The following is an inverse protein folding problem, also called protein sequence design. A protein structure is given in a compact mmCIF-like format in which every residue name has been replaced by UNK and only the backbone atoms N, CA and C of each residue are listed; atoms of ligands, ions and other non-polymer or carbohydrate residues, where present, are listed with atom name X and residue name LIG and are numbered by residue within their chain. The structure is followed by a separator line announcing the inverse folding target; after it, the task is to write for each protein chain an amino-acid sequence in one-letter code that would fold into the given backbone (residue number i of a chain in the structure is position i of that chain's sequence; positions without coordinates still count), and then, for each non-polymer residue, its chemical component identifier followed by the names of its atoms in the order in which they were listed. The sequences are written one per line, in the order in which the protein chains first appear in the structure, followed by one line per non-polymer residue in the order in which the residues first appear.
data_IF_338300763888
#
_entry.id   IF_338300763888
#
_cell.length_a   1.000
_cell.length_b   1.000
_cell.length_c   1.000
_cell.angle_alpha   90.00
_cell.angle_beta   90.00
_cell.angle_gamma   90.00
#
_symmetry.space_group_name_H-M   'P 1'
#
loop_
_entity.id
_entity.type
_entity.pdbx_description
1 polymer ?
#
# COMPACT_ATOMS: atom_id res chain seq x y z
N UNK A 1 -2.78 -5.62 -0.25
CA UNK A 1 -1.36 -4.89 0.01
C UNK A 1 -1.75 -5.00 1.79
N UNK A 2 -0.88 -5.21 2.26
CA UNK A 2 -0.86 -5.76 3.34
C UNK A 2 0.05 -4.17 4.61
N UNK A 3 1.15 -3.63 3.83
CA UNK A 3 1.72 -2.65 4.33
C UNK A 3 2.17 -1.56 3.84
N UNK A 4 1.81 -0.46 4.23
CA UNK A 4 2.50 0.67 3.64
C UNK A 4 3.10 1.46 4.79
N UNK A 5 4.01 2.25 4.55
CA UNK A 5 4.57 3.79 4.63
C UNK A 5 4.36 5.16 4.21
N UNK A 6 4.03 6.05 4.72
CA UNK A 6 4.09 6.85 3.39
C UNK A 6 4.87 8.32 4.39
N UNK A 7 5.58 8.77 3.94
CA UNK A 7 5.89 10.37 4.42
C UNK A 7 5.20 11.13 3.69
N UNK A 8 4.81 12.20 4.16
CA UNK A 8 3.86 12.72 3.80
C UNK A 8 4.45 14.12 3.75
N UNK A 9 4.70 15.57 3.07
CA UNK A 9 5.92 16.85 3.23
C UNK A 9 6.62 16.41 4.46
N UNK A 10 7.28 15.67 4.59
CA UNK A 10 8.69 15.34 5.88
C UNK A 10 10.09 15.31 4.85
N UNK A 11 10.22 15.10 3.95
CA UNK A 11 11.63 15.07 3.05
C UNK A 11 11.60 16.24 2.15
N UNK A 12 12.52 16.73 2.15
CA UNK A 12 13.37 18.13 1.77
C UNK A 12 13.03 18.09 -0.29
N UNK A 13 12.89 17.11 -0.82
CA UNK A 13 13.37 16.70 -2.38
C UNK A 13 11.81 16.23 -2.43
N UNK A 14 11.41 15.37 -1.81
CA UNK A 14 10.69 14.54 -2.34
C UNK A 14 9.29 14.40 -1.14
N UNK A 15 8.23 15.38 -1.58
CA UNK A 15 7.01 15.70 -0.83
C UNK A 15 6.13 14.52 -0.82
N UNK A 16 6.22 13.11 -1.53
CA UNK A 16 5.64 12.35 -1.04
C UNK A 16 6.62 11.25 -1.13
N UNK A 17 6.58 10.57 -0.35
CA UNK A 17 7.47 9.18 -0.44
C UNK A 17 6.31 7.69 -0.08
N UNK A 18 6.37 6.88 -0.74
CA UNK A 18 5.46 5.40 -0.52
C UNK A 18 6.19 4.13 -0.28
N UNK A 19 6.01 3.34 0.61
CA UNK A 19 7.19 2.26 0.79
C UNK A 19 5.69 1.20 1.13
N UNK A 20 5.67 0.06 0.15
CA UNK A 20 4.83 -0.64 0.20
C UNK A 20 5.09 -2.30 -0.22
N UNK A 21 4.28 -3.48 0.79
CA UNK A 21 4.29 -4.80 0.16
C UNK A 21 2.94 -4.77 -0.04
N UNK A 22 2.97 -5.77 -0.67
CA UNK A 22 1.49 -7.02 -1.39
C UNK A 22 2.01 -8.15 -0.63
N UNK A 23 1.28 -8.59 0.14
CA UNK A 23 1.60 -9.82 0.37
C UNK A 23 -0.13 -10.61 0.07
N UNK A 24 0.18 -11.65 -0.56
CA UNK A 24 -0.65 -12.41 -1.41
C UNK A 24 -0.79 -13.71 -1.68
N UNK A 25 -1.37 -14.78 -2.03
CA UNK A 25 -1.45 -15.80 -3.00
C UNK A 25 -0.53 -16.10 -3.97
N UNK A 26 0.68 -17.17 -3.87
CA UNK A 26 1.29 -17.04 -5.16
C UNK A 26 0.29 -16.95 -6.43
N UNK A 27 -0.50 -18.38 -6.52
CA UNK A 27 -1.31 -18.85 -7.60
C UNK A 27 -1.81 -17.94 -7.89
N UNK A 28 -2.17 -17.05 -7.05
CA UNK A 28 -3.70 -15.57 -7.16
C UNK A 28 -2.65 -14.68 -8.56
N UNK A 29 -3.18 -14.30 -10.04
CA UNK A 29 -2.55 -13.95 -11.05
C UNK A 29 -2.55 -12.32 -10.75
N UNK A 30 -1.67 -11.81 -11.07
CA UNK A 30 -1.22 -10.59 -10.93
C UNK A 30 -0.46 -10.06 -12.26
N UNK A 31 -1.08 -8.49 -12.93
CA UNK A 31 0.30 -8.24 -13.45
C UNK A 31 0.81 -7.40 -12.92
N UNK A 32 2.28 -7.23 -13.23
CA UNK A 32 2.94 -6.32 -12.58
C UNK A 32 3.13 -4.94 -12.95
N UNK A 33 3.23 -3.88 -12.72
CA UNK A 33 3.46 -2.28 -12.51
C UNK A 33 3.36 -1.92 -13.73
N UNK A 34 2.75 -1.14 -14.51
CA UNK A 34 2.74 -0.90 -15.93
C UNK A 34 1.81 0.25 -15.94
N UNK A 35 1.34 0.84 -17.29
CA UNK A 35 0.17 1.62 -18.06
C UNK A 35 -0.90 0.56 -18.51
N UNK A 36 -1.97 1.03 -17.75
CA UNK A 36 -3.28 0.16 -18.14
C UNK A 36 -3.77 0.34 -19.64
N UNK A 37 -4.29 -0.37 -20.17
CA UNK A 37 -4.81 -0.53 -21.49
C UNK A 37 -5.71 0.66 -21.87
N UNK A 38 -6.72 -0.57 -20.54
CA UNK A 38 -8.39 0.44 -20.59
C UNK A 38 -8.61 1.68 -19.83
N UNK A 39 -7.43 2.19 -18.91
CA UNK A 39 -6.89 3.55 -18.38
C UNK A 39 -5.81 3.65 -18.80
N UNK A 40 -5.43 4.55 -19.45
CA UNK A 40 -3.45 4.75 -19.97
C UNK A 40 -3.04 5.72 -19.25
N UNK A 41 -3.50 6.53 -18.20
CA UNK A 41 -3.19 7.33 -17.18
C UNK A 41 -2.97 6.63 -15.82
N UNK A 42 -3.38 5.55 -16.00
CA UNK A 42 -3.36 4.42 -14.44
C UNK A 42 -1.62 4.20 -14.88
N UNK A 43 -0.48 4.47 -13.57
CA UNK A 43 0.37 3.25 -13.44
C UNK A 43 0.58 2.17 -12.43
N UNK A 44 0.11 0.97 -12.17
CA UNK A 44 -0.07 0.40 -11.31
C UNK A 44 0.41 -1.17 -11.42
N UNK A 45 0.39 -2.22 -10.91
CA UNK A 45 -0.27 -3.11 -10.79
C UNK A 45 -1.23 -3.25 -11.14
N UNK A 46 -1.58 -5.11 -11.50
CA UNK A 46 -3.55 -5.50 -11.60
C UNK A 46 -3.64 -6.74 -11.20
N UNK A 47 -4.69 -7.07 -10.46
CA UNK A 47 -4.83 -8.23 -10.24
C UNK A 47 -5.87 -8.82 -10.84
N UNK A 48 -5.54 -9.86 -11.93
CA UNK A 48 -6.29 -10.08 -12.97
C UNK A 48 -7.49 -10.85 -12.22
N UNK A 49 -7.35 -11.69 -11.54
CA UNK A 49 -9.25 -11.83 -11.13
C UNK A 49 -10.29 -10.99 -10.99
N UNK A 50 -9.90 -10.00 -10.59
CA UNK A 50 -10.81 -8.70 -9.42
C UNK A 50 -10.69 -7.66 -10.98
N UNK A 51 -9.77 -7.28 -11.17
CA UNK A 51 -9.52 -6.29 -12.30
C UNK A 51 -9.19 -4.92 -11.32
N UNK A 52 -8.83 -4.99 -9.82
CA UNK A 52 -8.38 -3.77 -9.27
C UNK A 52 -7.21 -3.57 -8.80
N UNK A 53 -6.66 -2.87 -8.01
CA UNK A 53 -4.94 -2.95 -7.74
C UNK A 53 -5.06 -2.34 -6.16
N UNK A 54 -3.80 -2.51 -5.67
CA UNK A 54 -3.44 -2.13 -4.50
C UNK A 54 -2.20 -0.99 -4.05
N UNK A 55 -2.05 -0.55 -4.80
CA UNK A 55 -1.30 1.22 -4.96
C UNK A 55 -0.97 1.37 -6.47
N UNK A 56 -1.26 2.41 -6.74
CA UNK A 56 -1.13 3.17 -7.99
C UNK A 56 -0.67 5.18 -8.08
N UNK A 57 -0.71 5.15 -9.38
CA UNK A 57 -0.63 6.59 -9.47
C UNK A 57 -0.84 6.82 -10.72
N UNK A 58 -1.33 8.20 -11.08
CA UNK A 58 -1.97 9.07 -12.45
C UNK A 58 -0.58 9.40 -13.31
N UNK A 59 -1.01 9.91 -14.41
CA UNK A 59 -0.19 10.73 -14.91
C UNK A 59 -0.85 12.46 -14.68
N UNK A 60 -1.78 12.90 -14.23
CA UNK A 60 -1.94 14.01 -13.01
C UNK A 60 -1.57 14.17 -11.75
N UNK A 61 -1.44 13.02 -11.00
CA UNK A 61 -0.40 12.82 -9.98
C UNK A 61 -1.50 12.56 -9.04
N UNK A 62 -2.90 11.76 -8.93
CA UNK A 62 -3.30 11.59 -8.04
C UNK A 62 -2.69 10.19 -7.84
N UNK A 63 -2.54 9.87 -6.40
CA UNK A 63 -2.30 8.83 -6.37
C UNK A 63 -3.83 7.94 -4.97
N UNK A 64 -3.23 6.54 -5.25
CA UNK A 64 -4.37 5.72 -3.78
C UNK A 64 -3.72 4.20 -3.49
N UNK A 65 -3.76 4.31 -2.16
CA UNK A 65 -3.34 2.99 -1.48
C UNK A 65 -4.29 2.18 -1.10
N UNK A 66 -4.38 0.54 -0.77
CA UNK A 66 -5.27 -0.31 0.38
C UNK A 66 -4.67 -0.66 1.10
N UNK A 67 -4.87 -1.07 2.29
CA UNK A 67 -4.29 -2.10 3.35
C UNK A 67 -5.62 -2.68 3.38
N UNK A 68 -5.28 -4.50 3.89
CA UNK A 68 -6.74 -4.83 4.12
C UNK A 68 -6.56 -5.00 5.56
N UNK A 69 -7.63 -4.68 6.21
CA UNK A 69 -7.94 -5.15 8.05
C UNK A 69 -7.65 -6.68 8.19
N UNK A 70 -7.07 -6.91 9.15
CA UNK A 70 -6.45 -8.26 9.41
C UNK A 70 -8.08 -8.50 10.54
N UNK A 71 -8.69 -9.40 10.23
CA UNK A 71 -9.78 -9.90 11.00
C UNK A 71 -10.94 -11.32 10.52
N UNK A 72 -11.45 -11.67 11.33
CA UNK A 72 -12.14 -12.83 11.11
C UNK A 72 -13.16 -12.61 8.99
N UNK A 73 -13.29 -13.44 8.28
CA UNK A 73 -13.63 -13.21 7.21
C UNK A 73 -15.62 -12.83 7.54
N UNK A 74 -15.89 -12.69 7.22
CA UNK A 74 -17.17 -12.14 7.35
C UNK A 74 -17.95 -13.02 6.06
N UNK A 75 -18.00 -14.03 6.08
CA UNK A 75 -18.98 -15.17 5.18
C UNK A 75 -20.12 -15.10 5.17
N UNK A 76 -21.19 -14.21 4.82
CA UNK A 76 -22.47 -14.40 4.95
C UNK A 76 -22.72 -15.32 3.77
N UNK A 77 -23.51 -16.41 3.45
CA UNK A 77 -23.13 -16.76 2.17
C UNK A 77 -24.72 -15.91 1.15
N UNK A 78 -25.12 -14.64 2.09
CA UNK A 78 -25.55 -13.84 1.33
C UNK A 78 -25.35 -12.44 0.79
N UNK A 79 -23.85 -12.51 0.98
CA UNK A 79 -23.33 -11.22 0.86
C UNK A 79 -21.99 -11.45 -0.22
N UNK A 80 -21.96 -11.21 -1.33
CA UNK A 80 -20.90 -10.87 -2.05
C UNK A 80 -20.19 -9.45 -1.88
N UNK A 81 -18.96 -9.53 -1.35
CA UNK A 81 -18.35 -8.39 -0.86
C UNK A 81 -17.45 -8.15 -2.42
N UNK A 82 -17.40 -6.08 -2.37
CA UNK A 82 -16.90 -5.95 -3.53
C UNK A 82 -15.26 -6.18 -2.84
N UNK A 83 -14.20 -6.32 -4.41
CA UNK A 83 -12.50 -6.84 -4.06
C UNK A 83 -12.51 -4.88 -3.67
N UNK A 84 -11.70 -4.89 -2.36
CA UNK A 84 -10.84 -3.94 -2.13
C UNK A 84 -10.31 -3.10 -3.08
N UNK A 85 -9.67 -3.80 -4.21
CA UNK A 85 -9.14 -3.19 -5.30
C UNK A 85 -9.42 -2.42 -6.24
N UNK A 86 -10.81 -2.09 -6.03
CA UNK A 86 -11.97 -1.43 -6.93
C UNK A 86 -11.62 -0.06 -5.75
N UNK A 87 -11.27 0.06 -4.77
CA UNK A 87 -11.37 1.42 -3.96
C UNK A 87 -9.79 2.21 -4.50
N UNK A 88 -9.14 1.32 -4.73
CA UNK A 88 -7.64 2.50 -5.78
C UNK A 88 -8.00 2.83 -7.15
N UNK A 89 -8.76 1.98 -8.05
CA UNK A 89 -8.88 1.76 -9.10
C UNK A 89 -9.95 2.62 -9.47
N UNK A 90 -11.17 2.92 -8.29
CA UNK A 90 -11.96 3.81 -8.85
C UNK A 90 -11.67 5.28 -8.53
N UNK A 91 -11.05 5.74 -7.66
CA UNK A 91 -10.31 6.53 -7.23
C UNK A 91 -9.30 7.18 -8.90
N UNK A 92 -8.46 6.27 -9.07
CA UNK A 92 -7.61 6.51 -10.17
C UNK A 92 -7.99 6.95 -11.30
N UNK A 93 -9.45 6.27 -12.09
CA UNK A 93 -9.91 6.28 -13.05
C UNK A 93 -10.80 7.20 -13.04
N UNK A 94 -11.22 7.80 -11.53
CA UNK A 94 -12.13 9.23 -11.90
C UNK A 94 -11.37 10.21 -11.69
N UNK A 95 -11.95 11.59 -11.96
CA UNK A 95 -11.73 13.08 -11.70
C UNK A 95 -12.09 13.60 -10.33
N UNK A 96 -12.75 13.09 -10.09
CA UNK A 96 -13.46 13.50 -8.76
C UNK A 96 -12.22 13.60 -7.01
N UNK A 97 -12.20 14.90 -6.58
CA UNK A 97 -11.83 15.17 -5.59
C UNK A 97 -11.38 14.44 -4.50
N UNK A 98 -10.22 14.14 -3.81
CA UNK A 98 -10.01 12.80 -3.10
C UNK A 98 -11.05 12.61 -2.03
N UNK A 99 -11.02 13.87 -1.12
CA UNK A 99 -12.43 13.97 0.17
C UNK A 99 -14.05 13.70 -0.26
N UNK A 100 -14.11 14.27 -1.84
CA UNK A 100 -15.60 13.82 -2.12
C UNK A 100 -15.53 11.86 -2.05
N UNK A 101 -14.79 11.77 -3.13
CA UNK A 101 -14.47 10.26 -3.27
C UNK A 101 -14.57 9.40 -2.14
N UNK A 102 -13.51 9.34 -1.17
CA UNK A 102 -13.62 8.57 0.45
C UNK A 102 -14.75 8.89 1.31
N UNK A 103 -15.52 10.42 1.23
CA UNK A 103 -16.40 10.23 1.16
C UNK A 103 -18.12 9.34 1.10
N UNK A 104 -17.66 9.22 -0.70
CA UNK A 104 -18.19 8.09 -1.19
C UNK A 104 -18.69 7.28 -0.76
N UNK A 105 -17.37 6.40 -0.49
CA UNK A 105 -16.98 4.89 -0.07
C UNK A 105 -17.48 5.03 1.42
N UNK A 106 -17.17 5.92 2.13
CA UNK A 106 -17.69 5.78 3.20
C UNK A 106 -19.23 5.41 3.62
N UNK A 107 -19.88 5.84 2.33
CA UNK A 107 -21.87 5.68 2.57
C UNK A 107 -21.81 4.16 1.74
N UNK A 108 -20.79 3.63 1.40
CA UNK A 108 -20.66 2.33 0.64
C UNK A 108 -19.94 1.02 1.50
N UNK A 109 -19.79 1.55 3.15
CA UNK A 109 -18.60 0.79 3.39
C UNK A 109 -18.79 -0.62 3.85
N UNK A 110 -20.00 -0.84 3.76
CA UNK A 110 -20.66 -2.11 4.21
C UNK A 110 -20.80 -3.29 2.86
N UNK A 111 -20.46 -3.02 2.16
CA UNK A 111 -20.07 -4.00 0.40
C UNK A 111 -18.44 -4.39 0.52
N UNK A 112 -18.08 -3.25 1.91
CA UNK A 112 -16.43 -4.20 1.64
C UNK A 112 -16.07 -4.93 2.92
N UNK A 113 -14.87 -5.71 2.79
CA UNK A 113 -14.62 -6.15 4.05
C UNK A 113 -13.74 -5.42 4.61
N UNK A 114 -12.71 -5.53 6.40
CA UNK A 114 -12.19 -4.65 6.46
C UNK A 114 -11.28 -4.14 5.39
N UNK A 115 -10.96 -2.62 5.43
CA UNK A 115 -9.72 -1.93 4.62
C UNK A 115 -9.34 -0.79 5.61
N UNK A 116 -8.19 0.29 4.70
CA UNK A 116 -7.48 1.29 5.10
C UNK A 116 -7.72 1.93 3.20
N UNK A 117 -8.50 3.05 3.79
CA UNK A 117 -7.86 3.58 2.11
C UNK A 117 -6.77 4.88 2.10
N UNK A 118 -6.11 5.27 1.54
CA UNK A 118 -5.57 6.56 1.02
C UNK A 118 -5.49 6.83 -0.26
N UNK A 119 -5.78 8.09 -0.01
CA UNK A 119 -5.86 8.72 -1.15
C UNK A 119 -6.02 10.18 -1.39
N UNK A 120 -5.52 10.20 -2.43
CA UNK A 120 -4.96 12.09 -2.99
C UNK A 120 -4.43 12.54 -4.19
N UNK A 121 -4.01 13.35 -3.73
CA UNK A 121 -2.75 14.45 -4.53
C UNK A 121 -1.60 14.65 -3.00
N UNK A 122 -0.28 15.08 -3.80
CA UNK A 122 0.25 16.12 -3.19
C UNK A 122 -0.01 16.83 -2.26
N UNK A 123 -1.19 17.88 -2.84
CA UNK A 123 -1.61 19.20 -2.01
C UNK A 123 -2.97 18.32 -0.92
N UNK A 124 -3.69 17.65 -1.25
CA UNK A 124 -4.73 16.83 -0.62
C UNK A 124 -4.90 15.33 -0.05
N UNK A 125 -4.35 14.56 0.65
CA UNK A 125 -4.77 13.47 1.06
C UNK A 125 -5.60 13.25 1.88
N UNK A 126 -6.53 12.06 1.53
CA UNK A 126 -7.30 11.55 2.68
C UNK A 126 -7.25 10.03 3.19
N UNK A 127 -7.68 9.89 4.15
CA UNK A 127 -7.34 8.46 4.66
C UNK A 127 -8.73 8.03 5.23
N UNK A 128 -9.54 7.03 5.27
CA UNK A 128 -10.49 6.47 5.45
C UNK A 128 -10.17 4.72 5.64
N UNK A 129 -11.03 4.32 6.94
CA UNK A 129 -11.13 2.85 6.87
C UNK A 129 -12.67 2.91 7.40
N UNK A 130 -13.22 1.36 6.92
CA UNK A 130 -14.30 1.03 7.36
C UNK A 130 -14.63 0.37 8.71
N UNK A 131 -13.63 0.66 9.57
CA UNK A 131 -14.18 0.38 10.74
C UNK A 131 -13.91 1.55 11.35
N UNK A 132 -13.94 2.79 10.73
CA UNK A 132 -13.89 3.81 11.73
C UNK A 132 -15.17 4.92 10.99
N UNK A 133 -15.58 5.54 11.71
CA UNK A 133 -16.39 6.65 11.42
C UNK A 133 -16.51 7.54 10.80
N UNK A 134 -15.44 8.28 10.92
CA UNK A 134 -15.29 9.61 9.98
C UNK A 134 -13.97 9.58 8.68
N UNK A 135 -14.11 10.06 7.69
CA UNK A 135 -12.57 10.53 7.27
C UNK A 135 -12.24 11.26 7.49
N UNK A 136 -10.58 11.16 7.88
CA UNK A 136 -9.30 11.42 7.86
C UNK A 136 -8.55 12.46 6.59
N UNK A 137 -8.68 14.07 6.94
CA UNK A 137 -7.39 14.59 6.34
C UNK A 137 -6.40 14.76 7.09
N UNK A 138 -5.22 14.25 5.97
CA UNK A 138 -3.51 13.51 6.58
C UNK A 138 -2.87 15.08 6.22
N UNK A 139 -2.37 15.59 7.45
CA UNK A 139 -1.66 16.76 7.95
C UNK A 139 -0.27 16.26 7.36
N UNK A 140 0.87 17.08 6.97
CA UNK A 140 2.25 16.94 6.87
C UNK A 140 2.60 15.88 8.10
N UNK A 141 2.96 14.88 8.08
CA UNK A 141 3.50 13.77 8.89
C UNK A 141 3.80 12.37 8.21
N UNK A 142 4.69 11.20 8.72
CA UNK A 142 5.00 9.91 8.26
C UNK A 142 3.70 9.26 9.58
N UNK A 143 3.20 8.25 8.30
CA UNK A 143 1.94 7.28 8.38
C UNK A 143 2.30 5.95 8.19
N UNK A 144 2.25 5.19 8.80
CA UNK A 144 2.50 3.48 8.51
C UNK A 144 0.81 2.93 9.21
N UNK A 145 1.00 1.88 8.41
CA UNK A 145 -0.27 1.14 8.09
C UNK A 145 -0.05 -0.36 7.80
N UNK A 146 -0.18 -0.92 8.80
CA UNK A 146 -0.87 -2.38 7.75
C UNK A 146 -2.07 -3.34 8.00
N UNK A 147 -2.48 -4.31 8.87
CA UNK A 147 -3.31 -4.93 8.61
C UNK A 147 -4.18 -4.32 9.97
N UNK A 148 -4.26 -3.21 10.66
CA UNK A 148 -5.04 -2.37 11.09
C UNK A 148 -5.21 -0.85 10.94
N UNK A 149 -6.48 -0.48 11.46
CA UNK A 149 -6.38 0.92 11.34
C UNK A 149 -5.07 1.92 11.69
N UNK A 150 -4.96 3.19 11.50
CA UNK A 150 -3.89 4.09 11.01
C UNK A 150 -3.48 4.58 12.67
N UNK A 151 -1.90 4.28 12.98
CA UNK A 151 -1.82 4.55 14.51
C UNK A 151 -1.68 3.19 15.44
N UNK A 152 -2.44 2.33 15.07
CA UNK A 152 -1.89 0.71 15.82
C UNK A 152 -0.47 0.46 15.69
N UNK A 153 0.12 0.51 16.87
CA UNK A 153 1.04 -0.39 16.91
C UNK A 153 1.22 -1.93 16.60
N UNK A 154 2.39 -2.14 15.64
CA UNK A 154 2.89 -3.75 16.06
C UNK A 154 3.66 -3.91 15.71
N UNK A 155 4.57 -4.60 16.22
CA UNK A 155 6.23 -4.74 16.29
C UNK A 155 6.83 -4.70 15.22
N UNK A 156 6.37 -4.77 13.75
CA UNK A 156 6.79 -4.79 12.43
C UNK A 156 6.53 -3.39 12.14
N UNK A 157 5.71 -2.31 12.55
CA UNK A 157 5.65 -1.19 12.16
C UNK A 157 6.19 0.05 13.16
N UNK A 158 6.52 -0.95 14.61
CA UNK A 158 8.09 -0.27 14.98
C UNK A 158 9.61 -0.26 14.32
N UNK A 159 9.19 -1.24 13.43
CA UNK A 159 10.98 -1.86 13.03
C UNK A 159 10.85 -0.83 11.43
N UNK A 160 9.89 -1.23 11.08
CA UNK A 160 9.92 -0.49 9.71
C UNK A 160 9.45 1.37 9.66
N UNK A 161 8.78 1.88 11.10
CA UNK A 161 9.16 3.22 11.47
C UNK A 161 10.53 3.35 11.67
N UNK A 162 11.13 3.15 12.66
CA UNK A 162 12.77 3.37 12.85
C UNK A 162 14.08 3.46 11.83
N UNK A 163 13.63 2.40 10.43
CA UNK A 163 14.25 2.15 9.35
C UNK A 163 13.82 2.99 8.35
N UNK A 164 12.68 3.64 8.55
CA UNK A 164 12.19 4.91 7.78
C UNK A 164 12.83 5.96 7.99
N UNK A 165 12.93 6.64 9.13
CA UNK A 165 13.44 7.96 10.11
C UNK A 165 14.49 7.52 9.99
N UNK A 166 15.36 6.56 9.86
CA UNK A 166 16.93 6.69 9.78
C UNK A 166 17.43 6.85 8.27
N UNK A 167 16.78 6.13 7.49
CA UNK A 167 17.73 5.93 6.35
C UNK A 167 16.62 6.22 5.25
N UNK A 168 15.96 6.87 5.15
CA UNK A 168 15.06 7.50 4.44
C UNK A 168 14.50 9.29 4.22
N UNK A 169 14.64 9.45 5.45
CA UNK A 169 14.14 10.95 6.03
C UNK A 169 15.32 11.80 5.27
N UNK A 170 16.38 11.73 5.34
CA UNK A 170 17.55 12.66 5.25
C UNK A 170 17.87 12.18 3.73
N UNK A 171 17.18 11.14 2.81
CA UNK A 171 18.00 10.96 1.34
C UNK A 171 17.35 12.11 0.48
N UNK A 172 17.93 12.45 -0.26
CA UNK A 172 17.61 13.03 -1.44
C UNK A 172 18.03 13.04 -2.79
N UNK A 173 19.21 11.76 -2.72
CA UNK A 173 18.86 11.03 -4.32
C UNK A 173 17.53 9.95 -4.19
N UNK A 174 17.15 9.86 -5.46
CA UNK A 174 15.98 9.02 -6.17
C UNK A 174 16.77 7.84 -5.90
N UNK A 175 17.41 7.50 -6.76
CA UNK A 175 18.14 6.32 -7.03
C UNK A 175 18.55 5.49 -5.40
N UNK A 176 19.44 6.03 -4.49
CA UNK A 176 19.64 5.83 -3.28
C UNK A 176 18.12 5.60 -2.58
N UNK A 177 16.86 6.38 -2.41
CA UNK A 177 16.35 6.39 -1.95
C UNK A 177 15.25 4.89 -2.11
N UNK A 178 15.55 5.03 -3.33
CA UNK A 178 14.81 3.73 -3.69
C UNK A 178 15.22 2.56 -3.48
N UNK A 179 16.40 2.28 -3.73
CA UNK A 179 17.43 0.80 -2.81
C UNK A 179 17.04 1.14 -1.69
N UNK A 180 17.12 1.94 -0.86
CA UNK A 180 17.16 1.91 0.87
C UNK A 180 15.06 1.64 0.87
N UNK A 181 14.98 1.76 0.23
CA UNK A 181 13.34 1.75 0.53
C UNK A 181 12.70 0.10 0.29
N UNK A 182 13.35 -0.55 -1.25
CA UNK A 182 13.54 -1.93 -1.18
C UNK A 182 13.75 -2.57 -0.06
N UNK A 183 14.89 -2.22 0.06
CA UNK A 183 15.94 -3.34 1.18
C UNK A 183 15.18 -3.18 2.37
N UNK A 184 14.45 -1.74 3.23
CA UNK A 184 13.87 -1.98 4.35
C UNK A 184 12.77 -3.26 4.27
N UNK A 185 11.69 -2.46 3.13
CA UNK A 185 10.96 -3.64 2.56
C UNK A 185 11.04 -4.80 2.66
N UNK A 186 12.14 -5.72 2.90
CA UNK A 186 12.84 -6.71 2.45
C UNK A 186 13.02 -7.93 4.00
N UNK A 187 12.70 -6.81 5.15
CA UNK A 187 12.71 -7.15 6.42
C UNK A 187 12.20 -8.64 6.56
N UNK A 188 12.68 -10.09 7.11
CA UNK A 188 11.98 -10.89 7.60
C UNK A 188 12.10 -11.62 9.18
N UNK A 189 12.54 -10.07 9.81
CA UNK A 189 12.02 -9.83 11.18
C UNK A 189 10.92 -10.66 11.95
N UNK A 190 11.13 -11.75 12.44
CA UNK A 190 9.77 -12.04 13.38
C UNK A 190 9.89 -11.78 15.16
N UNK A 191 9.01 -12.12 15.33
CA UNK A 191 8.69 -11.83 17.06
C UNK A 191 8.25 -12.48 17.48
N UNK A 192 8.67 -12.55 18.95
CA UNK A 192 8.07 -13.58 20.16
C UNK A 192 6.35 -13.52 20.13
N UNK A 193 5.62 -14.63 20.87
CA UNK A 193 4.46 -14.66 20.28
C UNK A 193 3.62 -13.92 21.26
N UNK A 194 4.23 -12.93 22.37
CA UNK A 194 3.57 -12.20 23.42
C UNK A 194 3.49 -11.13 23.20
N UNK A 195 4.38 -10.60 22.07
CA UNK A 195 3.76 -9.50 21.77
C UNK A 195 3.22 -9.25 20.05
N UNK A 196 2.96 -10.30 19.53
CA UNK A 196 2.00 -10.69 18.71
C UNK A 196 0.88 -9.98 18.79
N UNK A 197 0.19 -9.40 17.84
CA UNK A 197 -0.94 -9.03 18.11
C UNK A 197 -1.99 -10.08 18.24
N UNK A 198 -3.48 -10.09 18.66
CA UNK A 198 -4.48 -11.49 18.58
C UNK A 198 -5.72 -10.66 17.71
N UNK A 199 -5.58 -10.92 16.63
CA UNK A 199 -6.76 -10.48 15.60
C UNK A 199 -7.96 -11.40 15.26
N UNK A 200 -7.29 -12.42 15.58
CA UNK A 200 -8.86 -13.38 15.68
C UNK A 200 -8.22 -14.68 14.45
N UNK A 201 -7.11 -14.39 14.31
CA UNK A 201 -6.67 -15.51 12.50
C UNK A 201 -5.91 -16.80 13.42
N UNK A 202 -5.61 -16.55 15.07
CA UNK A 202 -4.80 -18.19 15.62
C UNK A 202 -3.15 -17.60 15.30
N UNK A 203 -2.94 -17.78 16.48
CA UNK A 203 -1.28 -17.68 16.73
C UNK A 203 0.13 -18.24 15.45
N UNK A 204 -0.93 -19.16 14.92
CA UNK A 204 0.39 -19.84 13.97
C UNK A 204 0.29 -18.74 12.48
N UNK A 205 -0.86 -18.71 12.04
CA UNK A 205 -1.15 -17.44 11.26
C UNK A 205 -0.43 -16.14 11.71
N UNK A 206 -0.26 -15.40 13.10
CA UNK A 206 0.06 -14.19 13.34
C UNK A 206 1.46 -14.21 13.47
N UNK A 207 2.43 -15.18 13.71
CA UNK A 207 3.87 -15.76 13.65
C UNK A 207 4.16 -15.61 12.21
N UNK A 208 3.39 -16.45 11.07
CA UNK A 208 3.38 -16.06 9.86
C UNK A 208 3.55 -14.88 9.00
N UNK A 209 2.37 -14.05 9.55
CA UNK A 209 2.18 -12.53 8.99
C UNK A 209 3.20 -11.38 10.11
N UNK A 210 3.59 -11.95 10.50
CA UNK A 210 4.65 -10.89 11.94
C UNK A 210 5.95 -10.04 11.11
N UNK A 211 6.33 -10.76 10.09
CA UNK A 211 7.74 -9.56 9.37
C UNK A 211 6.61 -8.86 8.40
N UNK A 212 7.74 -8.04 7.88
CA UNK A 212 7.94 -6.55 7.23
C UNK A 212 7.41 -8.05 5.63
N UNK A 213 8.14 -8.40 5.46
CA UNK A 213 8.63 -9.31 4.03
C UNK A 213 8.36 -10.83 4.61
N UNK A 214 7.09 -11.15 4.41
CA UNK A 214 6.04 -12.07 4.15
C UNK A 214 6.86 -13.51 3.04
N UNK A 215 7.46 -14.58 3.59
CA UNK A 215 7.89 -15.62 3.04
C UNK A 215 7.20 -17.15 3.59
N UNK A 216 6.60 -17.40 2.32
CA UNK A 216 6.06 -19.44 2.59
C UNK A 216 6.24 -19.73 1.65
N UNK A 217 5.49 -21.13 1.40
CA UNK A 217 5.39 -22.02 0.24
C UNK A 217 4.60 -21.41 -0.46
N UNK A 218 3.11 -20.62 0.21
CA UNK A 218 1.81 -20.63 -0.54
C UNK A 218 1.55 -18.97 -0.42
N UNK A 219 1.97 -18.49 0.42
CA UNK A 219 1.80 -17.59 0.30
C UNK A 219 3.03 -16.34 1.06
N UNK A 220 2.76 -15.06 0.06
CA UNK A 220 4.04 -14.28 0.66
C UNK A 220 3.99 -12.74 0.07
N UNK A 221 4.71 -11.99 0.21
CA UNK A 221 5.46 -10.78 -0.37
C UNK A 221 5.31 -10.95 -1.70
N UNK A 222 4.19 -10.73 -2.70
CA UNK A 222 4.70 -10.55 -3.92
C UNK A 222 5.12 -9.28 -5.15
N UNK A 223 5.22 -8.34 -4.38
CA UNK A 223 5.84 -7.18 -4.86
C UNK A 223 6.05 -6.21 -3.53
N UNK A 224 6.68 -5.02 -3.28
CA UNK A 224 7.58 -4.30 -3.00
C UNK A 224 7.95 -3.32 -3.79
N UNK A 225 7.03 -2.06 -3.54
CA UNK A 225 6.70 -0.70 -4.26
C UNK A 225 7.33 -0.09 -3.78
N UNK A 226 7.76 1.22 -4.16
CA UNK A 226 8.46 2.71 -3.87
C UNK A 226 7.79 3.44 -5.14
N UNK A 227 6.95 4.38 -4.41
CA UNK A 227 6.44 5.33 -5.37
C UNK A 227 7.20 6.41 -4.42
N UNK A 228 8.17 7.70 -5.29
CA UNK A 228 8.09 8.99 -4.69
C UNK A 228 7.62 10.30 -5.66
N UNK A 229 6.94 11.42 -5.11
CA UNK A 229 6.84 12.62 -5.88
C UNK A 229 7.69 13.53 -5.72
N UNK A 230 8.45 14.09 -6.47
CA UNK A 230 9.02 15.29 -6.63
C UNK A 230 8.21 16.96 -6.33
N UNK A 231 8.99 17.82 -6.46
CA UNK A 231 8.08 19.08 -6.22
C UNK A 231 8.33 19.61 -7.63
N UNK A 232 8.57 19.01 -8.78
CA UNK A 232 8.32 19.49 -9.81
C UNK A 232 7.28 18.69 -10.79
N UNK A 233 6.73 17.57 -10.13
CA UNK A 233 5.68 16.95 -9.93
C UNK A 233 6.00 15.36 -11.24
N UNK A 234 7.65 15.23 -10.75
CA UNK A 234 7.84 13.93 -11.45
C UNK A 234 7.50 12.73 -10.29
N UNK A 235 6.64 11.69 -11.50
CA UNK A 235 6.80 9.75 -10.15
C UNK A 235 7.53 9.36 -10.37
N UNK A 236 8.29 9.08 -9.48
CA UNK A 236 9.48 8.00 -9.71
C UNK A 236 8.61 6.31 -9.00
N UNK A 237 8.87 5.88 -9.63
CA UNK A 237 7.77 4.07 -9.25
C UNK A 237 9.34 3.21 -9.42
N UNK A 238 9.10 2.59 -8.62
CA UNK A 238 9.87 0.96 -8.34
C UNK A 238 9.28 -0.33 -7.88
N UNK A 239 9.41 -1.04 -8.58
CA UNK A 239 8.39 -2.08 -8.33
C UNK A 239 9.26 -3.67 -8.11
N UNK A 240 9.70 -4.10 -6.98
CA UNK A 240 10.72 -5.25 -7.15
C UNK A 240 9.42 -6.63 -6.87
N UNK A 241 9.66 -7.36 -7.72
CA UNK A 241 8.57 -8.76 -7.38
C UNK A 241 9.14 -9.78 -6.89
N UNK A 242 8.41 -10.75 -6.57
CA UNK A 242 8.76 -12.17 -5.67
C UNK A 242 8.16 -13.21 -6.20
N UNK A 243 8.11 -14.22 -6.62
CA UNK A 243 7.91 -15.52 -6.59
C UNK A 243 7.72 -16.48 -5.32
N UNK A 244 7.43 -17.58 -5.04
CA UNK A 244 7.61 -18.98 -3.99
C UNK A 244 9.21 -18.37 -3.25
N UNK A 245 8.61 -18.53 -1.83
CA UNK A 245 9.69 -18.58 -1.02
C UNK A 245 10.40 -17.36 -1.05
N UNK A 246 10.10 -16.02 -1.45
CA UNK A 246 10.36 -15.34 -1.98
C UNK A 246 11.60 -14.80 -2.83
N UNK A 247 11.35 -15.66 -3.92
CA UNK A 247 12.78 -15.60 -4.96
C UNK A 247 12.25 -14.10 -5.59
N UNK A 248 13.48 -13.70 -5.64
CA UNK A 248 13.71 -12.43 -6.52
C UNK A 248 13.04 -12.39 -8.12
N UNK A 249 12.21 -11.66 -8.50
CA UNK A 249 11.91 -11.49 -10.11
C UNK A 249 12.23 -9.84 -10.69
N UNK A 250 11.71 -9.95 -11.63
CA UNK A 250 12.08 -8.70 -12.48
C UNK A 250 11.91 -7.44 -11.61
N UNK A 251 12.75 -6.90 -11.26
CA UNK A 251 12.53 -5.01 -10.68
C UNK A 251 12.18 -4.18 -12.48
N UNK A 252 11.34 -3.52 -11.84
CA UNK A 252 10.86 -2.53 -12.80
C UNK A 252 10.51 -0.98 -12.11
N UNK A 253 11.69 -0.17 -13.28
CA UNK A 253 11.43 1.17 -12.20
C UNK A 253 10.67 2.19 -13.54
N UNK A 254 9.98 3.19 -13.53
CA UNK A 254 9.24 4.49 -14.08
C UNK A 254 9.67 5.56 -13.57
N UNK A 255 9.81 6.63 -14.73
CA UNK A 255 10.09 8.30 -14.45
C UNK A 255 8.47 8.55 -14.84
N UNK A 256 7.63 9.08 -14.79
CA UNK A 256 6.83 9.57 -15.05
C UNK A 256 6.49 10.86 -15.01
N UNK A 257 6.69 11.69 -15.97
CA UNK A 257 6.57 13.27 -15.96
C UNK A 257 5.33 13.85 -16.10
N UNK A 258 5.27 14.78 -15.41
CA UNK A 258 3.98 15.93 -15.26
C UNK A 258 4.05 16.14 -16.93
N UNK A 259 2.76 15.74 -17.26
CA UNK A 259 2.15 16.18 -18.61
C UNK A 259 1.93 17.53 -18.37
N UNK A 260 2.64 18.38 -19.25
CA UNK A 260 2.90 19.76 -19.58
C UNK A 260 1.11 20.36 -20.13
#
# INVERSE_FOLDING_TARGET
MCLVAISYKQNKEFPLIMLANRDEFYDRPSKRVHFWEDHPDIYAGRDVERGGTWLGVTKSGRFACVTNIREPLNETEDHEFISRGELVRGFLSSTTPAKEYVESIRQQKDDFQGFNLIAGTIDDVYYYSNRLHAVQKLTPGNYYVSNSTLNVTWPKIDTLKTAVETEIMNETAYPALIDKGLHILQSTMTYPDHVLPDTGVGLELERLLSPVFIQSETYGTRVSTIVLFDKDGKRFIAEQGYGENGVQEERIEKIIHRNA
#
